data_IF_600838656587
#
_entry.id   IF_600838656587
#
_cell.length_a   1.000
_cell.length_b   1.000
_cell.length_c   1.000
_cell.angle_alpha   90.00
_cell.angle_beta   90.00
_cell.angle_gamma   90.00
#
_symmetry.space_group_name_H-M   'P 1'
#
loop_
_entity.id
_entity.type
_entity.pdbx_description
1 polymer ?
#
# COMPACT_ATOMS: atom_id res chain seq x y z
N UNK A 1 12.36 -14.40 54.08
CA UNK A 1 11.73 -16.25 53.77
C UNK A 1 10.19 -15.78 53.93
N UNK A 2 9.38 -16.02 52.82
CA UNK A 2 7.61 -16.17 52.90
C UNK A 2 7.39 -16.87 54.11
N UNK A 3 6.29 -16.51 54.47
CA UNK A 3 5.53 -17.17 55.80
C UNK A 3 4.73 -17.76 54.61
N UNK A 4 4.61 -19.45 54.51
CA UNK A 4 4.09 -20.12 53.97
C UNK A 4 2.74 -21.05 54.60
N UNK A 5 1.57 -20.91 54.37
CA UNK A 5 0.31 -20.59 55.15
C UNK A 5 0.20 -22.16 54.63
N UNK A 6 -0.04 -23.54 55.61
CA UNK A 6 -0.26 -24.89 55.15
C UNK A 6 -1.80 -25.05 55.43
N UNK A 7 -1.98 -26.29 54.52
CA UNK A 7 -3.30 -26.93 54.42
C UNK A 7 -4.28 -26.40 55.78
N UNK A 8 -3.37 -26.65 57.02
CA UNK A 8 -3.76 -27.05 58.82
C UNK A 8 -4.80 -25.50 58.78
N UNK A 9 -3.95 -24.81 58.27
CA UNK A 9 -4.54 -23.40 58.56
C UNK A 9 -5.67 -22.98 57.83
N UNK A 10 -5.99 -23.54 56.66
CA UNK A 10 -7.08 -22.94 55.65
C UNK A 10 -8.16 -24.19 56.04
N UNK A 11 -9.53 -23.21 56.02
CA UNK A 11 -10.78 -23.81 56.34
C UNK A 11 -11.50 -23.95 54.69
N UNK A 12 -12.06 -25.23 54.56
CA UNK A 12 -12.57 -25.45 53.11
C UNK A 12 -14.18 -26.43 53.77
N UNK A 13 -14.81 -25.95 53.05
CA UNK A 13 -16.40 -26.94 52.66
C UNK A 13 -16.33 -27.31 50.85
N UNK A 14 -16.40 -28.22 50.63
CA UNK A 14 -17.67 -29.24 49.68
C UNK A 14 -18.97 -29.41 49.63
N UNK A 15 -19.27 -28.88 48.46
CA UNK A 15 -20.69 -29.49 47.39
C UNK A 15 -20.26 -30.65 47.14
N UNK A 16 -21.11 -31.18 46.09
CA UNK A 16 -20.79 -31.88 44.73
C UNK A 16 -20.61 -31.43 43.82
N UNK A 17 -21.18 -29.46 43.53
CA UNK A 17 -21.01 -29.23 42.64
C UNK A 17 -19.86 -27.92 42.98
N UNK A 18 -20.09 -27.67 44.29
CA UNK A 18 -18.94 -26.10 44.55
C UNK A 18 -18.23 -26.41 45.42
N UNK A 19 -17.11 -25.78 45.79
CA UNK A 19 -15.98 -25.95 46.43
C UNK A 19 -15.62 -24.73 47.32
N UNK A 20 -15.46 -24.38 48.53
CA UNK A 20 -15.15 -23.15 49.13
C UNK A 20 -14.04 -23.22 50.11
N UNK A 21 -12.99 -22.62 50.14
CA UNK A 21 -11.88 -22.15 50.42
C UNK A 21 -11.77 -21.03 51.01
N UNK A 22 -11.09 -20.74 52.21
CA UNK A 22 -11.52 -19.75 53.27
C UNK A 22 -9.46 -19.85 53.77
N UNK A 23 -8.69 -19.26 52.94
CA UNK A 23 -7.53 -19.02 53.51
C UNK A 23 -7.68 -17.17 54.40
N UNK A 24 -6.57 -17.86 55.82
CA UNK A 24 -6.89 -16.41 56.70
C UNK A 24 -5.49 -15.78 56.22
N UNK A 25 -5.56 -14.43 55.88
CA UNK A 25 -4.40 -13.63 55.79
C UNK A 25 -4.65 -12.71 56.43
N UNK A 26 -4.03 -12.19 57.84
CA UNK A 26 -3.62 -11.39 58.80
C UNK A 26 -2.61 -10.45 58.01
N UNK A 27 -3.60 -9.74 57.41
CA UNK A 27 -2.74 -8.82 56.71
C UNK A 27 -2.69 -7.45 57.52
N UNK A 28 -1.35 -7.28 57.65
CA UNK A 28 -1.41 -5.25 58.44
C UNK A 28 -1.25 -4.22 57.29
N UNK A 29 -0.91 -5.14 56.16
CA UNK A 29 -0.32 -3.87 54.74
C UNK A 29 -1.64 -4.06 53.98
N UNK A 30 -1.85 -2.72 53.27
CA UNK A 30 -2.65 -2.31 52.23
C UNK A 30 -2.37 -2.97 50.79
N UNK A 31 -1.35 -4.16 50.98
CA UNK A 31 -0.90 -4.72 49.46
C UNK A 31 -2.30 -5.98 49.31
N UNK A 32 -2.35 -5.25 47.70
CA UNK A 32 -3.66 -6.40 47.21
C UNK A 32 -3.06 -7.43 46.83
N UNK A 33 -3.51 -8.93 47.14
CA UNK A 33 -3.20 -10.29 47.11
C UNK A 33 -3.14 -10.20 45.65
N UNK A 34 -2.09 -11.40 44.93
CA UNK A 34 -1.83 -11.79 43.70
C UNK A 34 -2.35 -12.99 43.67
N UNK A 35 -3.88 -13.13 42.71
CA UNK A 35 -4.70 -14.19 43.05
C UNK A 35 -4.47 -15.18 41.61
N UNK A 36 -3.71 -16.41 41.58
CA UNK A 36 -4.04 -16.87 40.50
C UNK A 36 -5.12 -18.34 40.95
N UNK A 37 -6.40 -18.47 39.54
CA UNK A 37 -6.72 -19.45 39.66
C UNK A 37 -6.60 -19.96 38.42
N UNK A 38 -6.21 -21.73 38.18
CA UNK A 38 -6.26 -22.22 36.96
C UNK A 38 -6.84 -24.09 37.33
N UNK A 39 -7.04 -25.00 36.86
CA UNK A 39 -7.99 -26.15 36.25
C UNK A 39 -7.76 -26.92 37.73
N UNK A 40 -6.28 -27.14 38.02
CA UNK A 40 -5.78 -27.57 39.22
C UNK A 40 -5.08 -27.24 40.56
N UNK A 41 -5.03 -26.03 39.85
CA UNK A 41 -3.92 -25.23 40.64
C UNK A 41 -4.45 -23.61 41.72
N UNK A 42 -4.35 -23.81 42.54
CA UNK A 42 -4.75 -22.47 42.99
C UNK A 42 -3.22 -21.34 43.77
N UNK A 43 -2.85 -20.33 43.71
CA UNK A 43 -1.87 -19.68 44.50
C UNK A 43 -2.51 -18.08 45.04
N UNK A 44 -2.16 -17.72 46.18
CA UNK A 44 -1.85 -16.56 46.89
C UNK A 44 -0.65 -16.21 46.75
N UNK A 45 -0.94 -14.85 46.46
CA UNK A 45 0.92 -14.20 46.74
C UNK A 45 0.53 -12.98 47.52
N UNK A 46 0.83 -12.30 48.56
CA UNK A 46 0.29 -11.87 49.58
C UNK A 46 1.62 -11.07 50.55
N UNK A 47 2.91 -10.52 50.18
CA UNK A 47 4.08 -10.34 51.80
C UNK A 47 3.54 -10.15 52.36
N UNK A 48 3.98 -10.77 53.48
CA UNK A 48 4.83 -11.88 53.90
C UNK A 48 4.71 -13.59 53.15
N UNK A 49 3.00 -13.57 53.40
CA UNK A 49 2.60 -14.84 52.91
C UNK A 49 2.84 -15.18 51.40
N UNK A 50 2.74 -16.42 51.42
CA UNK A 50 2.57 -17.49 50.11
C UNK A 50 1.74 -18.71 50.47
N UNK A 51 0.54 -18.82 49.65
CA UNK A 51 -0.20 -19.80 49.78
C UNK A 51 -0.05 -20.76 48.50
N UNK A 52 -0.30 -22.12 48.22
CA UNK A 52 -0.32 -22.83 46.92
C UNK A 52 -0.97 -23.75 47.51
N UNK A 53 -2.30 -24.63 46.64
CA UNK A 53 -3.20 -25.32 46.75
C UNK A 53 -3.39 -26.02 45.45
N UNK A 54 -3.06 -27.46 45.53
CA UNK A 54 -2.62 -28.34 43.91
C UNK A 54 -4.52 -28.96 44.90
N UNK A 55 -5.25 -29.16 43.78
CA UNK A 55 -6.55 -29.00 43.85
C UNK A 55 -6.48 -31.21 43.24
N UNK A 56 -7.56 -31.52 44.34
CA UNK A 56 -7.81 -33.21 44.21
C UNK A 56 -8.30 -33.12 43.16
N UNK A 57 -9.19 -32.25 41.91
CA UNK A 57 -10.07 -32.82 41.16
C UNK A 57 -10.14 -31.60 40.14
N UNK A 58 -10.53 -31.48 38.76
CA UNK A 58 -10.74 -30.21 37.55
C UNK A 58 -11.37 -29.02 38.41
N UNK A 59 -11.52 -27.77 38.26
CA UNK A 59 -12.38 -26.97 38.37
C UNK A 59 -12.63 -25.88 36.99
N UNK A 60 -13.59 -25.64 37.25
CA UNK A 60 -13.77 -24.66 35.81
C UNK A 60 -13.14 -23.35 35.92
N UNK A 61 -12.13 -22.70 35.71
CA UNK A 61 -11.84 -21.50 36.24
C UNK A 61 -12.47 -20.06 35.65
N UNK A 62 -13.80 -20.86 34.68
CA UNK A 62 -13.73 -19.41 34.05
C UNK A 62 -15.09 -18.60 34.91
N UNK A 63 -16.13 -19.95 35.73
CA UNK A 63 -17.02 -20.05 36.50
C UNK A 63 -16.46 -19.51 38.50
N UNK A 64 -16.04 -19.61 38.52
CA UNK A 64 -14.93 -19.93 39.69
C UNK A 64 -14.16 -17.75 39.94
N UNK A 65 -14.17 -17.93 41.42
CA UNK A 65 -14.13 -16.53 41.49
C UNK A 65 -13.57 -16.49 42.66
N UNK A 66 -12.55 -15.33 42.96
CA UNK A 66 -11.63 -15.59 44.32
C UNK A 66 -12.71 -13.84 45.38
N UNK A 67 -12.91 -14.18 46.23
CA UNK A 67 -13.45 -12.57 47.33
C UNK A 67 -12.38 -12.45 48.19
N UNK A 68 -11.69 -11.11 48.11
CA UNK A 68 -10.86 -11.00 48.87
C UNK A 68 -11.48 -9.83 50.27
N UNK A 69 -11.89 -10.78 51.85
CA UNK A 69 -11.90 -9.95 52.38
C UNK A 69 -10.96 -9.01 53.61
N UNK A 70 -11.11 -8.90 54.84
CA UNK A 70 -10.64 -8.01 55.17
C UNK A 70 -8.89 -8.55 56.02
N UNK A 71 -9.59 -10.10 56.05
CA UNK A 71 -8.31 -10.54 56.95
C UNK A 71 -8.71 -12.11 56.51
N UNK A 72 -8.92 -12.64 54.98
CA UNK A 72 -9.32 -13.57 54.34
C UNK A 72 -9.65 -13.63 52.75
N UNK A 73 -9.16 -14.51 52.52
CA UNK A 73 -9.37 -15.01 51.36
C UNK A 73 -10.22 -15.89 51.23
N UNK A 74 -11.48 -15.95 50.64
CA UNK A 74 -12.58 -16.37 49.89
C UNK A 74 -12.59 -17.52 48.71
N UNK A 75 -12.63 -18.40 48.13
CA UNK A 75 -12.80 -18.80 46.70
C UNK A 75 -13.87 -19.64 46.93
N UNK A 76 -14.93 -19.11 45.54
CA UNK A 76 -15.91 -20.22 45.17
C UNK A 76 -15.62 -20.76 43.78
N UNK A 77 -15.00 -22.36 43.77
CA UNK A 77 -15.00 -22.57 42.80
C UNK A 77 -15.64 -23.33 42.52
N UNK A 78 -16.06 -23.89 40.87
CA UNK A 78 -16.64 -24.58 40.25
C UNK A 78 -16.21 -25.76 39.66
N UNK A 79 -16.68 -27.40 40.26
CA UNK A 79 -15.98 -28.51 39.84
C UNK A 79 -16.49 -28.49 38.72
N UNK A 80 -15.34 -29.01 37.71
CA UNK A 80 -16.12 -29.94 36.18
C UNK A 80 -16.68 -30.72 36.54
N UNK A 81 -16.58 -31.77 37.66
CA UNK A 81 -17.35 -32.75 37.78
C UNK A 81 -18.15 -33.22 38.95
N UNK A 82 -19.34 -33.08 39.11
CA UNK A 82 -19.78 -33.31 40.13
C UNK A 82 -19.79 -34.60 41.29
N UNK A 83 -18.37 -34.62 42.05
CA UNK A 83 -17.90 -35.09 42.59
C UNK A 83 -17.45 -35.14 44.39
N UNK A 84 -17.88 -36.10 45.14
CA UNK A 84 -17.27 -35.14 46.64
C UNK A 84 -15.43 -36.15 46.58
N UNK A 85 -14.56 -34.69 46.84
CA UNK A 85 -13.26 -35.08 46.61
C UNK A 85 -12.66 -36.00 48.17
N UNK A 86 -13.28 -35.41 49.03
CA UNK A 86 -12.97 -35.74 50.64
C UNK A 86 -11.57 -35.39 51.11
N UNK A 87 -10.67 -35.10 49.98
CA UNK A 87 -9.58 -35.03 50.26
C UNK A 87 -9.51 -33.39 49.32
N UNK A 88 -8.58 -32.24 49.52
CA UNK A 88 -8.46 -31.39 48.89
C UNK A 88 -7.46 -31.13 48.12
N UNK A 89 -6.80 -31.91 48.34
CA UNK A 89 -5.16 -32.25 47.59
C UNK A 89 -4.85 -33.63 47.26
N UNK A 90 -4.28 -34.09 46.12
CA UNK A 90 -4.25 -35.47 45.18
C UNK A 90 -2.86 -35.97 45.89
N UNK A 91 -1.81 -35.34 45.64
CA UNK A 91 -0.33 -36.13 46.26
C UNK A 91 0.61 -34.88 47.13
N UNK A 92 1.49 -35.05 47.80
CA UNK A 92 2.06 -34.71 48.33
C UNK A 92 3.53 -34.71 47.73
N UNK A 93 3.65 -35.29 47.24
CA UNK A 93 4.65 -35.40 46.35
C UNK A 93 5.30 -34.26 45.48
N UNK A 94 6.53 -34.68 45.50
CA UNK A 94 7.44 -32.74 45.00
C UNK A 94 7.62 -32.87 43.47
N UNK A 95 7.58 -34.23 42.77
CA UNK A 95 7.76 -34.15 41.54
C UNK A 95 6.74 -34.04 40.84
N UNK A 96 4.96 -34.21 41.43
CA UNK A 96 3.80 -33.99 41.11
C UNK A 96 3.48 -32.65 40.98
N UNK A 97 3.81 -32.06 42.54
CA UNK A 97 3.83 -30.69 42.56
C UNK A 97 4.30 -29.69 41.76
N UNK A 98 5.81 -30.33 41.15
CA UNK A 98 6.17 -29.76 40.33
C UNK A 98 5.33 -29.41 38.63
N UNK A 99 5.60 -30.65 38.77
CA UNK A 99 4.37 -30.98 37.44
C UNK A 99 3.15 -30.25 36.88
N UNK A 100 2.54 -30.17 37.90
CA UNK A 100 0.87 -28.96 38.26
C UNK A 100 1.31 -27.65 38.27
N UNK A 101 2.31 -27.48 38.82
CA UNK A 101 3.29 -25.72 38.86
C UNK A 101 3.30 -25.33 37.06
N UNK A 102 3.70 -26.13 36.74
CA UNK A 102 4.53 -25.65 35.20
C UNK A 102 3.31 -26.16 34.62
N UNK A 103 2.60 -26.43 34.48
CA UNK A 103 1.42 -27.24 33.48
C UNK A 103 0.23 -26.10 34.09
N UNK A 104 0.22 -25.48 35.32
CA UNK A 104 -0.68 -24.61 35.77
C UNK A 104 -0.13 -22.92 35.10
N UNK A 105 1.21 -23.07 35.06
CA UNK A 105 1.35 -21.66 34.65
C UNK A 105 1.11 -21.44 33.11
N UNK A 106 1.61 -22.75 32.34
CA UNK A 106 1.73 -23.18 30.70
C UNK A 106 0.10 -22.62 30.73
N UNK A 107 -1.15 -23.02 31.20
CA UNK A 107 -2.45 -22.96 31.08
C UNK A 107 -2.61 -21.18 31.42
N UNK A 108 -2.33 -20.91 32.11
CA UNK A 108 -2.63 -19.29 32.36
C UNK A 108 -1.99 -18.08 31.89
N UNK A 109 -0.41 -18.51 30.99
CA UNK A 109 0.51 -18.11 29.90
C UNK A 109 -0.65 -18.04 28.51
N UNK A 110 -1.40 -19.36 28.26
CA UNK A 110 -2.03 -19.25 27.07
C UNK A 110 -3.31 -18.82 27.21
N UNK A 111 -3.99 -18.41 27.81
CA UNK A 111 -5.17 -17.81 28.51
C UNK A 111 -4.46 -16.14 28.17
N UNK A 112 -3.61 -15.96 28.79
CA UNK A 112 -3.25 -14.54 28.56
C UNK A 112 -2.69 -13.45 26.87
N UNK A 113 -2.07 -14.44 26.84
CA UNK A 113 -2.27 -14.77 24.91
C UNK A 113 -3.48 -14.48 24.09
N UNK A 114 -4.00 -15.64 24.45
CA UNK A 114 -5.78 -15.67 23.80
C UNK A 114 -6.47 -14.54 23.54
N UNK A 115 -6.66 -13.96 25.25
CA UNK A 115 -7.05 -12.26 25.59
C UNK A 115 -6.50 -11.21 25.20
N UNK A 116 -5.15 -11.67 25.04
CA UNK A 116 -4.06 -10.34 24.31
C UNK A 116 -4.90 -10.24 22.68
N UNK A 117 -4.64 -11.39 21.83
CA UNK A 117 -5.04 -12.07 20.50
C UNK A 117 -6.62 -11.02 20.19
N UNK A 118 -7.64 -11.71 20.95
CA UNK A 118 -9.38 -11.22 21.13
C UNK A 118 -9.16 -9.67 21.01
N UNK A 119 -8.44 -8.55 22.23
CA UNK A 119 -8.56 -7.60 22.16
C UNK A 119 -8.15 -6.95 21.57
N UNK A 120 -6.81 -7.65 20.40
CA UNK A 120 -6.35 -7.11 19.32
C UNK A 120 -7.28 -6.64 18.20
N UNK A 121 -7.68 -8.22 17.90
CA UNK A 121 -8.79 -8.47 16.63
C UNK A 121 -9.98 -7.85 16.91
N UNK A 122 -10.77 -7.23 18.17
CA UNK A 122 -11.68 -6.06 18.43
C UNK A 122 -11.96 -4.85 18.27
N UNK A 123 -10.12 -4.69 18.36
CA UNK A 123 -9.68 -3.36 18.46
C UNK A 123 -9.27 -3.07 16.67
N UNK A 124 -9.27 -3.97 16.18
CA UNK A 124 -8.94 -4.20 14.87
C UNK A 124 -10.32 -3.85 13.69
N UNK A 125 -11.10 -4.75 14.09
CA UNK A 125 -12.42 -5.09 13.53
C UNK A 125 -12.95 -3.30 14.16
N UNK A 126 -12.85 -3.24 15.00
CA UNK A 126 -13.49 -0.95 15.37
C UNK A 126 -12.97 -0.58 14.26
N UNK A 127 -11.57 -0.60 14.50
CA UNK A 127 -11.36 0.80 13.11
C UNK A 127 -11.30 0.50 12.00
N UNK A 128 -11.49 -0.55 11.33
CA UNK A 128 -12.09 -1.44 9.86
C UNK A 128 -13.60 -0.74 9.71
N UNK A 129 -13.99 -0.85 11.05
CA UNK A 129 -15.86 -0.63 10.86
C UNK A 129 -15.87 0.69 10.29
N UNK A 130 -14.95 1.35 11.64
CA UNK A 130 -15.30 3.18 11.48
C UNK A 130 -14.32 3.60 9.82
N UNK A 131 -13.56 2.91 9.41
CA UNK A 131 -13.10 3.39 7.96
C UNK A 131 -13.94 2.92 6.98
N UNK A 132 -15.09 1.70 7.07
CA UNK A 132 -15.90 1.56 6.01
C UNK A 132 -16.89 2.14 5.78
N UNK A 133 -17.48 2.62 7.41
CA UNK A 133 -18.28 3.75 7.15
C UNK A 133 -18.25 5.16 6.65
N UNK A 134 -16.94 5.50 6.62
CA UNK A 134 -16.50 6.50 5.85
C UNK A 134 -16.64 6.23 4.55
N UNK A 135 -15.91 5.19 4.14
CA UNK A 135 -15.62 5.78 2.29
C UNK A 135 -17.24 4.75 1.99
N UNK A 136 -18.28 4.44 2.76
CA UNK A 136 -19.33 4.69 2.27
C UNK A 136 -19.97 5.70 2.35
N UNK A 137 -19.85 6.77 2.93
CA UNK A 137 -20.34 7.97 3.28
C UNK A 137 -19.23 8.77 1.83
N UNK A 138 -18.34 8.61 1.53
CA UNK A 138 -17.20 9.64 0.36
C UNK A 138 -18.22 8.61 -1.08
N UNK A 139 -18.02 7.32 -1.11
CA UNK A 139 -18.82 6.97 -2.52
C UNK A 139 -19.81 7.36 -2.42
N UNK A 140 -20.91 7.53 -1.77
CA UNK A 140 -22.35 8.62 -1.86
C UNK A 140 -22.26 9.76 -2.66
N UNK A 141 -21.40 10.57 -1.66
CA UNK A 141 -21.09 11.82 -2.16
C UNK A 141 -20.70 12.21 -3.47
N UNK A 142 -19.71 10.71 -3.36
CA UNK A 142 -19.05 10.95 -4.92
C UNK A 142 -19.95 10.77 -5.85
N UNK A 143 -21.10 9.65 -5.96
CA UNK A 143 -22.04 9.69 -6.74
C UNK A 143 -22.79 10.78 -7.36
N UNK A 144 -23.39 11.54 -6.23
CA UNK A 144 -24.07 13.03 -5.81
C UNK A 144 -23.33 13.65 -7.03
N UNK A 145 -22.13 14.15 -6.49
CA UNK A 145 -21.33 15.27 -7.08
C UNK A 145 -20.99 14.75 -8.67
N UNK A 146 -20.64 13.24 -8.96
CA UNK A 146 -21.11 13.12 -10.78
C UNK A 146 -22.11 13.15 -11.41
N UNK A 147 -23.56 13.00 -10.77
CA UNK A 147 -24.57 13.04 -11.16
C UNK A 147 -24.41 14.53 -12.05
N UNK A 148 -24.53 15.54 -10.87
CA UNK A 148 -24.95 16.89 -10.85
C UNK A 148 -23.69 17.07 -11.77
N UNK A 149 -22.17 16.59 -12.11
CA UNK A 149 -21.60 17.39 -13.16
C UNK A 149 -21.60 16.83 -14.40
N UNK A 150 -22.23 15.66 -14.64
CA UNK A 150 -23.01 14.81 -15.69
C UNK A 150 -23.94 15.76 -16.13
N UNK A 151 -25.24 16.28 -15.40
CA UNK A 151 -26.21 17.42 -15.68
C UNK A 151 -26.24 18.56 -16.30
N UNK A 152 -24.68 19.07 -15.22
CA UNK A 152 -23.91 20.36 -16.07
C UNK A 152 -23.60 20.57 -17.09
N UNK A 153 -22.55 19.40 -17.54
CA UNK A 153 -22.05 19.28 -18.99
C UNK A 153 -23.14 19.05 -19.99
N UNK A 154 -24.24 18.15 -19.66
CA UNK A 154 -25.06 17.99 -20.86
C UNK A 154 -25.75 19.17 -20.99
N UNK A 155 -26.04 20.01 -19.92
CA UNK A 155 -26.77 21.43 -20.53
C UNK A 155 -25.67 22.18 -20.89
N UNK A 156 -24.54 22.26 -20.57
CA UNK A 156 -23.51 23.26 -21.33
C UNK A 156 -23.46 22.61 -23.20
N UNK A 157 -23.29 21.49 -23.16
CA UNK A 157 -23.60 20.69 -24.29
C UNK A 157 -24.41 21.41 -25.40
N UNK A 158 -25.35 20.81 -24.78
CA UNK A 158 -26.79 21.35 -25.59
C UNK A 158 -27.00 22.91 -25.61
N UNK A 159 -26.24 23.73 -24.96
CA UNK A 159 -26.21 25.26 -25.07
C UNK A 159 -24.82 25.70 -26.21
N UNK A 160 -23.45 24.82 -25.78
CA UNK A 160 -22.95 24.96 -27.25
C UNK A 160 -23.13 24.52 -28.22
N UNK A 161 -24.34 23.52 -28.37
CA UNK A 161 -24.59 23.20 -29.59
C UNK A 161 -25.49 24.22 -30.61
N UNK A 162 -26.58 24.76 -29.08
CA UNK A 162 -27.49 25.68 -29.95
C UNK A 162 -26.78 26.95 -30.78
N UNK A 163 -25.75 27.66 -29.84
CA UNK A 163 -24.92 28.56 -30.68
C UNK A 163 -24.33 28.44 -31.65
N UNK A 164 -23.32 27.09 -31.90
CA UNK A 164 -23.19 26.94 -32.95
C UNK A 164 -24.13 26.65 -34.50
N UNK A 165 -25.38 26.12 -34.06
CA UNK A 165 -26.43 26.46 -34.82
C UNK A 165 -27.02 27.71 -34.93
N UNK A 166 -27.00 28.08 -34.23
CA UNK A 166 -27.36 29.71 -34.54
C UNK A 166 -26.38 30.72 -35.38
N UNK A 167 -25.23 30.28 -34.97
CA UNK A 167 -23.78 31.18 -35.85
C UNK A 167 -23.42 30.64 -37.17
N UNK A 168 -24.01 29.43 -37.83
CA UNK A 168 -24.33 28.73 -38.85
C UNK A 168 -25.70 29.00 -39.16
N UNK A 169 -26.51 29.31 -38.97
CA UNK A 169 -27.93 29.77 -39.56
C UNK A 169 -27.26 31.11 -40.18
N UNK A 170 -26.84 32.10 -39.02
CA UNK A 170 -26.53 33.75 -39.39
C UNK A 170 -25.42 33.75 -40.51
N UNK A 171 -24.23 32.87 -40.73
CA UNK A 171 -23.56 32.94 -41.82
C UNK A 171 -24.43 32.44 -43.19
N UNK A 172 -25.37 31.56 -43.13
CA UNK A 172 -26.03 31.17 -43.80
C UNK A 172 -27.03 32.44 -45.03
N UNK A 173 -27.54 33.04 -43.89
CA UNK A 173 -28.52 34.15 -43.54
C UNK A 173 -27.44 35.37 -44.82
N UNK A 174 -26.43 35.58 -44.14
CA UNK A 174 -25.75 36.50 -44.50
C UNK A 174 -24.77 36.21 -46.36
N UNK A 175 -24.70 35.46 -46.35
CA UNK A 175 -24.23 34.34 -47.67
C UNK A 175 -25.16 34.62 -48.92
N UNK A 176 -26.40 34.44 -48.18
CA UNK A 176 -27.51 34.41 -49.49
C UNK A 176 -27.73 35.64 -49.81
N UNK A 177 -27.78 36.81 -48.77
CA UNK A 177 -27.64 38.17 -48.49
C UNK A 177 -27.16 39.00 -49.75
N UNK A 178 -25.67 38.25 -49.47
CA UNK A 178 -24.46 38.62 -50.25
C UNK A 178 -24.76 38.08 -51.61
N UNK A 179 -25.32 37.11 -52.06
CA UNK A 179 -25.55 36.20 -53.36
C UNK A 179 -26.84 36.94 -54.07
N UNK A 180 -27.83 37.77 -53.10
CA UNK A 180 -28.77 38.43 -54.13
C UNK A 180 -28.17 39.77 -54.30
N UNK A 181 -27.84 40.38 -53.80
CA UNK A 181 -26.99 41.72 -53.82
C UNK A 181 -25.88 41.72 -55.50
N UNK A 182 -25.23 40.58 -55.12
CA UNK A 182 -24.11 40.43 -56.18
C UNK A 182 -25.58 40.05 -57.49
N UNK A 183 -26.25 39.21 -57.41
CA UNK A 183 -27.33 38.60 -58.43
C UNK A 183 -27.84 40.26 -59.53
N UNK A 184 -28.67 41.09 -58.44
CA UNK A 184 -28.65 42.20 -59.39
C UNK A 184 -27.42 42.95 -59.82
N UNK A 185 -26.64 43.19 -59.12
CA UNK A 185 -25.51 43.63 -60.23
C UNK A 185 -25.13 43.18 -61.65
N UNK A 186 -25.41 41.87 -61.99
CA UNK A 186 -24.95 41.03 -63.35
C UNK A 186 -26.29 41.98 -63.99
N UNK A 187 -25.21 42.41 -65.29
CA UNK A 187 -25.89 42.77 -66.29
C UNK A 187 -26.88 41.33 -67.05
N UNK A 188 -27.77 41.82 -67.64
CA UNK A 188 -29.01 40.76 -68.51
C UNK A 188 -28.23 39.89 -69.47
N UNK A 189 -28.09 38.87 -69.29
CA UNK A 189 -27.42 37.36 -70.49
C UNK A 189 -27.70 38.24 -71.83
N UNK A 190 -27.13 38.63 -72.87
CA UNK A 190 -26.87 39.07 -73.61
C UNK A 190 -27.53 37.46 -74.54
N UNK A 191 -28.39 37.91 -75.74
CA UNK A 191 -29.54 36.81 -76.76
C UNK A 191 -28.26 36.28 -77.08
N UNK A 192 -28.40 34.54 -77.76
CA UNK A 192 -27.61 33.76 -78.23
C UNK A 192 -27.39 34.26 -79.30
N UNK A 193 -26.11 34.36 -79.88
CA UNK A 193 -25.78 34.29 -81.43
C UNK A 193 -24.79 33.17 -81.23
N UNK A 194 -24.79 32.07 -82.75
CA UNK A 194 -24.15 31.15 -83.08
C UNK A 194 -22.67 31.56 -83.94
N UNK A 195 -21.37 31.31 -83.09
CA UNK A 195 -20.31 31.44 -84.03
C UNK A 195 -19.45 30.33 -84.18
N UNK A 196 -19.31 30.07 -85.28
CA UNK A 196 -18.52 29.02 -85.62
C UNK A 196 -17.29 28.94 -85.43
N UNK A 197 -16.32 28.65 -84.54
CA UNK A 197 -14.94 28.10 -84.23
C UNK A 197 -14.41 26.89 -84.46
N UNK A 198 -13.73 27.01 -85.45
CA UNK A 198 -12.97 26.06 -86.02
C UNK A 198 -10.99 26.14 -84.80
N UNK A 199 -10.81 25.35 -84.29
CA UNK A 199 -9.99 25.37 -83.35
C UNK A 199 -8.74 24.41 -84.00
N UNK A 200 -7.64 25.04 -84.26
CA UNK A 200 -5.94 24.26 -84.42
C UNK A 200 -5.58 23.56 -83.17
N UNK A 201 -5.72 22.08 -82.86
CA UNK A 201 -5.11 21.53 -82.07
C UNK A 201 -3.80 21.91 -81.26
N UNK A 202 -3.51 22.52 -80.51
CA UNK A 202 -2.20 23.07 -79.59
C UNK A 202 -1.64 21.85 -78.98
N UNK A 203 -0.50 20.97 -79.01
CA UNK A 203 -0.07 19.98 -78.40
C UNK A 203 0.91 21.07 -77.25
N UNK A 204 0.33 21.33 -76.65
CA UNK A 204 1.44 21.96 -75.53
C UNK A 204 2.26 20.51 -74.60
N UNK A 205 3.87 20.41 -75.21
CA UNK A 205 4.16 19.27 -73.86
C UNK A 205 4.47 20.01 -72.84
N UNK A 206 3.37 19.47 -71.88
CA UNK A 206 3.78 20.19 -70.17
C UNK A 206 4.55 19.51 -69.82
N UNK A 207 5.70 20.20 -69.25
CA UNK A 207 6.69 19.59 -68.51
C UNK A 207 5.85 18.42 -67.27
N UNK A 208 5.49 17.44 -67.34
CA UNK A 208 5.55 16.55 -66.32
C UNK A 208 6.44 17.10 -65.09
N UNK A 209 5.85 17.84 -64.11
CA UNK A 209 6.35 18.00 -62.95
C UNK A 209 6.79 16.80 -62.33
N UNK A 210 7.99 16.85 -62.30
CA UNK A 210 9.01 15.67 -61.64
C UNK A 210 8.30 15.31 -60.13
N UNK A 211 6.95 14.48 -59.91
CA UNK A 211 6.47 14.56 -58.75
C UNK A 211 7.82 13.65 -57.32
N UNK A 212 7.89 13.79 -56.93
CA UNK A 212 8.19 13.29 -55.41
C UNK A 212 8.20 12.25 -55.17
N UNK A 213 6.68 11.93 -55.29
CA UNK A 213 6.23 10.46 -55.01
C UNK A 213 6.74 9.63 -54.34
N UNK A 214 8.18 9.14 -55.97
CA UNK A 214 8.70 8.01 -55.81
C UNK A 214 9.68 8.07 -54.02
N UNK A 215 10.51 8.87 -54.23
CA UNK A 215 10.98 9.68 -52.68
C UNK A 215 10.10 9.46 -52.06
N UNK A 216 9.30 10.08 -51.87
CA UNK A 216 8.01 9.80 -50.64
C UNK A 216 7.61 8.51 -50.18
N UNK A 217 7.18 7.61 -51.50
CA UNK A 217 7.14 6.06 -51.25
C UNK A 217 8.15 5.58 -51.19
N UNK A 218 9.33 5.86 -51.04
CA UNK A 218 10.65 4.98 -50.92
C UNK A 218 10.46 5.61 -49.28
N UNK A 219 10.67 6.84 -48.90
CA UNK A 219 10.78 7.28 -47.61
C UNK A 219 9.66 6.23 -46.28
N UNK A 220 8.31 6.22 -47.12
CA UNK A 220 6.99 5.70 -46.12
C UNK A 220 7.43 4.18 -46.46
N UNK A 221 8.15 3.27 -47.05
CA UNK A 221 8.48 2.15 -47.42
C UNK A 221 10.08 1.60 -46.48
N UNK A 222 10.86 2.83 -46.03
CA UNK A 222 11.98 2.37 -45.32
C UNK A 222 11.74 2.56 -43.67
N UNK A 223 10.05 3.43 -43.92
CA UNK A 223 9.46 3.79 -42.29
C UNK A 223 8.82 2.37 -41.82
N UNK A 224 8.04 1.85 -42.94
CA UNK A 224 7.14 0.62 -42.49
C UNK A 224 8.40 -0.53 -42.21
N UNK A 225 9.52 -0.69 -43.09
CA UNK A 225 10.62 -1.63 -43.09
C UNK A 225 10.79 -1.70 -41.90
N UNK A 226 11.47 -0.44 -41.47
CA UNK A 226 11.94 -0.42 -39.71
C UNK A 226 10.99 -0.69 -38.84
N UNK A 227 9.46 -0.46 -39.08
CA UNK A 227 8.58 -0.37 -38.21
C UNK A 227 8.37 -2.28 -37.95
N UNK A 228 8.35 -2.70 -39.31
CA UNK A 228 7.91 -4.27 -39.33
C UNK A 228 9.21 -5.32 -38.62
N UNK A 229 10.68 -4.56 -39.10
CA UNK A 229 11.55 -5.44 -38.35
C UNK A 229 11.60 -5.38 -37.19
N UNK A 230 11.19 -4.37 -36.22
CA UNK A 230 11.34 -4.40 -34.53
C UNK A 230 9.58 -5.02 -34.36
N UNK A 231 9.02 -6.04 -35.04
CA UNK A 231 8.08 -7.18 -34.47
C UNK A 231 8.47 -7.64 -33.63
N UNK A 232 8.90 -7.70 -32.72
CA UNK A 232 8.44 -8.91 -31.40
C UNK A 232 7.25 -9.06 -31.52
N UNK A 233 6.84 -9.86 -31.69
CA UNK A 233 5.10 -10.30 -30.97
C UNK A 233 5.25 -10.50 -29.93
N UNK A 234 4.89 -9.67 -29.22
CA UNK A 234 4.77 -9.67 -27.79
C UNK A 234 3.02 -9.20 -27.65
N UNK A 235 2.01 -10.34 -27.61
CA UNK A 235 0.52 -10.25 -27.66
C UNK A 235 -0.06 -9.04 -26.37
N UNK A 236 0.95 -9.44 -25.36
CA UNK A 236 0.46 -8.87 -23.84
C UNK A 236 0.82 -7.38 -23.80
N UNK A 237 1.67 -6.98 -24.51
CA UNK A 237 2.14 -5.50 -24.64
C UNK A 237 0.97 -4.64 -25.15
N UNK A 238 0.39 -3.33 -24.95
CA UNK A 238 0.01 -2.56 -25.26
C UNK A 238 0.37 -1.78 -26.60
N UNK A 239 0.03 -1.28 -27.33
CA UNK A 239 0.59 0.16 -28.35
C UNK A 239 1.67 0.95 -28.10
N UNK A 240 1.44 1.40 -27.41
CA UNK A 240 2.18 2.68 -26.29
C UNK A 240 3.36 1.99 -25.44
N UNK A 241 3.80 0.93 -25.16
CA UNK A 241 4.19 0.24 -24.51
C UNK A 241 5.26 -0.37 -25.25
N UNK A 242 5.00 -0.60 -26.51
CA UNK A 242 6.04 -0.69 -27.57
C UNK A 242 6.96 -0.02 -28.36
N UNK A 243 6.52 1.48 -28.06
CA UNK A 243 7.04 2.50 -28.66
C UNK A 243 8.67 3.00 -27.61
N UNK A 244 10.11 2.98 -28.25
CA UNK A 244 11.66 3.28 -27.43
C UNK A 244 11.31 4.63 -27.15
N UNK A 245 10.29 5.47 -27.85
CA UNK A 245 10.02 7.33 -26.99
C UNK A 245 8.85 7.68 -26.31
N UNK A 246 8.71 6.21 -26.01
CA UNK A 246 7.36 6.48 -24.69
C UNK A 246 7.56 5.83 -23.29
N UNK A 247 8.89 4.26 -23.58
CA UNK A 247 9.69 4.26 -22.53
C UNK A 247 10.18 5.09 -21.85
N UNK A 248 11.19 5.65 -22.89
CA UNK A 248 12.28 6.74 -22.26
C UNK A 248 11.82 7.81 -21.80
N UNK A 249 10.42 8.40 -22.21
CA UNK A 249 9.69 9.79 -21.84
C UNK A 249 9.52 9.47 -20.49
N UNK A 250 8.74 7.86 -19.99
CA UNK A 250 8.12 7.51 -18.99
C UNK A 250 9.18 7.32 -17.94
N UNK A 251 10.58 6.62 -18.47
CA UNK A 251 11.93 6.84 -17.43
C UNK A 251 12.13 8.24 -17.18
N UNK A 252 12.40 8.89 -17.76
CA UNK A 252 12.28 10.40 -17.46
C UNK A 252 11.05 10.77 -16.50
N UNK A 253 9.86 10.52 -16.76
CA UNK A 253 8.78 11.73 -15.69
C UNK A 253 9.38 10.46 -14.06
N UNK A 254 9.64 8.90 -14.32
CA UNK A 254 9.91 8.64 -13.27
C UNK A 254 11.15 9.19 -12.35
N UNK A 255 12.29 9.44 -13.58
CA UNK A 255 13.75 9.90 -12.60
C UNK A 255 13.37 11.55 -11.97
N UNK A 256 12.87 12.12 -13.04
CA UNK A 256 12.43 13.44 -12.25
C UNK A 256 11.26 13.33 -10.92
N UNK A 257 10.26 12.45 -11.28
CA UNK A 257 9.89 12.10 -9.73
C UNK A 257 10.53 11.80 -8.81
N UNK A 258 11.73 10.95 -8.74
CA UNK A 258 12.55 10.51 -7.77
C UNK A 258 13.52 11.43 -7.10
N UNK A 259 13.76 12.18 -7.98
CA UNK A 259 14.66 13.58 -7.84
C UNK A 259 13.67 14.89 -7.16
N UNK A 260 12.44 14.55 -7.85
CA UNK A 260 11.43 15.48 -6.38
C UNK A 260 11.25 14.81 -5.21
N UNK A 261 11.26 13.59 -4.95
CA UNK A 261 11.41 12.58 -3.68
C UNK A 261 12.59 13.03 -2.63
N UNK A 262 13.72 12.44 -3.66
CA UNK A 262 14.91 12.56 -2.40
C UNK A 262 14.70 14.22 -1.98
N UNK A 263 14.88 15.18 -2.83
CA UNK A 263 14.98 16.41 -2.51
C UNK A 263 13.75 16.82 -0.78
N UNK A 264 12.49 16.18 -1.18
CA UNK A 264 11.49 16.02 -0.05
C UNK A 264 11.73 14.81 0.96
N UNK A 265 12.41 14.63 1.14
CA UNK A 265 13.27 13.17 1.94
C UNK A 265 12.24 12.21 2.17
N UNK A 266 11.52 11.73 0.89
CA UNK A 266 10.94 10.50 0.72
C UNK A 266 11.35 9.42 0.32
N UNK A 267 12.80 9.10 0.96
CA UNK A 267 13.80 8.64 0.72
C UNK A 267 12.86 6.77 -0.06
N UNK A 268 12.22 6.22 0.27
CA UNK A 268 11.46 5.11 0.17
C UNK A 268 11.02 4.92 -1.40
N UNK A 269 10.57 5.51 -1.23
CA UNK A 269 9.40 6.34 -2.54
C UNK A 269 10.77 6.66 -4.10
N UNK A 270 11.80 7.70 -3.53
CA UNK A 270 12.59 7.89 -4.29
C UNK A 270 13.30 6.50 -4.83
N UNK A 271 13.38 5.88 -4.24
CA UNK A 271 14.06 4.26 -4.35
C UNK A 271 13.29 3.52 -5.23
N UNK A 272 12.04 3.67 -5.15
CA UNK A 272 11.08 2.92 -6.06
C UNK A 272 10.45 3.78 -7.29
N UNK A 273 10.68 4.65 -7.70
CA UNK A 273 10.51 5.47 -8.59
C UNK A 273 11.97 5.43 -9.52
N UNK A 274 13.07 5.34 -8.74
CA UNK A 274 14.57 5.51 -9.96
C UNK A 274 14.41 3.81 -10.02
N UNK A 275 14.40 3.14 -9.00
CA UNK A 275 14.01 1.44 -9.52
C UNK A 275 13.20 1.51 -10.95
N UNK A 276 11.92 1.55 -10.81
CA UNK A 276 11.06 1.65 -12.24
C UNK A 276 11.65 2.37 -13.22
N UNK A 277 12.29 3.58 -13.29
CA UNK A 277 12.93 4.18 -14.10
C UNK A 277 13.87 3.46 -15.11
N UNK A 278 15.10 2.70 -14.04
CA UNK A 278 15.79 1.77 -14.60
C UNK A 278 15.53 0.52 -15.10
N UNK A 279 14.44 -0.08 -14.76
CA UNK A 279 13.74 -1.26 -15.26
C UNK A 279 13.17 -0.48 -17.18
N UNK A 280 12.63 0.20 -16.96
CA UNK A 280 12.39 0.72 -18.06
C UNK A 280 13.45 1.64 -19.13
N UNK A 281 14.72 1.88 -18.65
CA UNK A 281 15.63 1.79 -19.66
C UNK A 281 16.58 0.48 -20.08
N UNK A 282 16.02 -0.30 -19.69
CA UNK A 282 16.22 -1.97 -20.42
C UNK A 282 16.24 -1.96 -21.71
N UNK A 283 16.83 -2.43 -22.66
CA UNK A 283 18.53 -3.08 -22.54
C UNK A 283 19.36 -1.75 -22.29
N UNK A 284 20.36 -2.07 -21.89
CA UNK A 284 21.18 -0.57 -21.52
C UNK A 284 21.95 -0.51 -23.14
N UNK A 285 21.79 0.48 -23.23
CA UNK A 285 22.51 1.27 -24.82
C UNK A 285 22.99 2.35 -25.16
N UNK A 286 24.09 3.01 -25.19
CA UNK A 286 24.78 4.17 -24.99
C UNK A 286 24.05 5.28 -25.40
N UNK A 287 22.62 5.26 -26.19
CA UNK A 287 21.78 6.51 -26.01
C UNK A 287 20.61 7.06 -24.52
N UNK A 288 21.15 5.67 -23.81
CA UNK A 288 20.73 6.02 -22.59
C UNK A 288 21.18 5.78 -21.44
N UNK A 289 22.94 5.94 -21.70
CA UNK A 289 23.52 5.78 -20.48
C UNK A 289 23.45 7.56 -19.60
N UNK A 290 23.65 8.14 -20.57
CA UNK A 290 23.26 9.14 -19.22
C UNK A 290 21.88 9.91 -18.56
N UNK A 291 20.79 9.43 -18.37
CA UNK A 291 19.54 8.78 -18.21
C UNK A 291 19.72 7.65 -17.01
N UNK A 292 20.34 6.79 -17.15
CA UNK A 292 20.63 5.72 -16.27
C UNK A 292 21.88 5.99 -15.73
N UNK A 293 22.77 6.71 -15.50
CA UNK A 293 23.85 7.44 -14.76
C UNK A 293 23.06 7.90 -13.65
N UNK A 294 22.35 8.87 -14.31
CA UNK A 294 21.67 10.08 -13.62
C UNK A 294 20.29 9.47 -12.20
N UNK A 295 19.82 7.95 -12.74
CA UNK A 295 18.95 7.72 -11.99
C UNK A 295 19.34 6.87 -10.65
N UNK A 296 20.59 6.03 -11.40
CA UNK A 296 21.85 5.71 -10.67
C UNK A 296 22.15 6.52 -9.43
N UNK A 297 22.64 7.60 -9.66
CA UNK A 297 23.00 9.09 -8.67
C UNK A 297 21.63 8.88 -7.95
N UNK A 298 20.58 9.26 -8.00
CA UNK A 298 19.42 9.52 -7.19
C UNK A 298 19.11 8.61 -6.27
N UNK A 299 19.38 7.24 -7.06
CA UNK A 299 18.85 6.17 -6.03
C UNK A 299 20.59 6.02 -4.57
N UNK A 300 21.20 6.00 -5.42
CA UNK A 300 22.35 5.97 -4.51
C UNK A 300 22.66 6.99 -3.41
N UNK A 301 22.15 8.38 -3.80
CA UNK A 301 21.64 9.38 -2.49
C UNK A 301 20.48 8.71 -1.72
N UNK A 302 19.58 8.39 -2.65
CA UNK A 302 18.85 7.99 -1.57
C UNK A 302 18.92 7.24 -0.59
N UNK A 303 19.48 6.02 -0.87
CA UNK A 303 20.33 4.89 0.18
C UNK A 303 21.28 5.58 0.93
N UNK A 304 22.11 6.14 0.35
CA UNK A 304 23.34 6.96 1.42
C UNK A 304 22.22 7.70 2.27
N UNK A 305 21.06 8.33 2.40
CA UNK A 305 20.25 9.51 3.07
C UNK A 305 19.40 8.24 4.09
N UNK A 306 19.23 6.99 4.14
CA UNK A 306 18.81 6.01 4.82
C UNK A 306 19.40 4.59 5.43
N UNK A 307 20.73 5.58 5.09
CA UNK A 307 22.25 4.78 6.21
C UNK A 307 22.10 2.88 5.38
N UNK A 308 22.12 2.59 4.37
CA UNK A 308 22.16 2.05 3.61
C UNK A 308 23.04 1.63 2.33
N UNK A 309 24.28 1.82 3.01
CA UNK A 309 25.94 2.81 2.05
C UNK A 309 26.58 1.13 1.34
N UNK A 310 26.30 0.25 1.49
CA UNK A 310 26.42 -1.02 0.56
C UNK A 310 25.66 -0.89 -0.33
N UNK A 311 24.50 -0.83 -0.46
CA UNK A 311 23.57 -0.65 -1.54
C UNK A 311 23.46 0.45 -2.25
N UNK A 312 23.92 1.91 -1.79
CA UNK A 312 24.51 3.39 -2.25
C UNK A 312 25.66 3.17 -2.98
N UNK A 313 26.47 2.50 -2.04
CA UNK A 313 28.17 2.60 -3.01
C UNK A 313 27.92 1.31 -4.35
N UNK A 314 27.09 0.59 -4.40
CA UNK A 314 26.85 -0.14 -5.82
C UNK A 314 26.29 0.68 -6.94
N UNK A 315 25.24 1.69 -6.18
CA UNK A 315 24.40 2.56 -7.20
C UNK A 315 25.57 3.43 -7.96
N UNK A 316 26.22 4.08 -7.02
CA UNK A 316 27.31 5.10 -7.19
C UNK A 316 28.54 4.39 -7.97
N UNK A 317 28.98 3.20 -7.61
CA UNK A 317 30.08 2.27 -8.81
C UNK A 317 28.96 2.28 -10.14
N UNK A 318 28.20 1.94 -10.51
CA UNK A 318 27.35 1.66 -11.33
C UNK A 318 27.13 2.95 -12.24
N UNK A 319 26.80 4.22 -11.25
CA UNK A 319 27.30 5.52 -11.91
C UNK A 319 28.77 5.44 -12.98
N UNK A 320 29.54 5.27 -12.11
CA UNK A 320 31.04 5.31 -12.07
C UNK A 320 31.58 4.53 -13.69
N UNK A 321 31.28 3.53 -13.61
CA UNK A 321 31.36 2.54 -14.94
C UNK A 321 30.40 3.60 -16.22
N UNK A 322 29.50 4.13 -16.44
CA UNK A 322 28.49 5.03 -17.26
C UNK A 322 29.43 5.90 -17.51
N UNK A 323 30.06 6.92 -16.48
CA UNK A 323 30.70 8.19 -16.83
C UNK A 323 31.65 8.31 -15.88
N UNK A 324 33.07 7.99 -15.95
CA UNK A 324 34.27 7.98 -15.49
C UNK A 324 34.70 9.55 -14.79
N UNK A 325 34.03 10.25 -15.65
CA UNK A 325 34.66 11.78 -15.97
C UNK A 325 33.90 12.31 -14.11
N UNK A 326 32.75 11.84 -13.80
CA UNK A 326 32.00 12.74 -12.91
C UNK A 326 32.99 12.65 -11.36
N UNK A 327 33.49 13.86 -10.96
CA UNK A 327 34.43 13.56 -9.67
C UNK A 327 33.36 13.91 -8.63
N UNK A 328 31.97 14.24 -8.57
CA UNK A 328 31.06 13.91 -7.43
C UNK A 328 31.00 12.76 -7.14
N UNK A 329 30.36 11.67 -8.26
CA UNK A 329 30.34 10.04 -7.78
C UNK A 329 31.31 9.84 -7.01
N UNK A 330 32.52 10.29 -7.11
CA UNK A 330 33.70 9.55 -7.10
C UNK A 330 34.10 9.82 -5.61
N UNK A 331 33.86 11.16 -5.01
CA UNK A 331 33.91 11.65 -3.62
C UNK A 331 32.67 11.13 -3.10
N UNK A 332 31.13 11.08 -3.64
CA UNK A 332 30.20 9.83 -3.00
C UNK A 332 30.49 8.87 -2.71
N UNK A 333 31.47 8.16 -3.64
CA UNK A 333 31.69 6.45 -3.31
C UNK A 333 32.47 6.26 -2.67
N UNK A 334 33.52 7.57 -2.14
CA UNK A 334 34.79 6.95 -1.92
C UNK A 334 34.44 7.50 -0.15
N UNK A 335 33.48 8.43 -0.04
CA UNK A 335 32.67 8.75 1.67
C UNK A 335 31.95 7.62 1.68
N UNK A 336 31.47 6.88 1.42
CA UNK A 336 30.37 5.79 1.59
C UNK A 336 31.49 4.58 2.01
N UNK A 337 32.51 3.98 1.29
CA UNK A 337 33.64 3.42 1.45
C UNK A 337 34.33 3.67 2.78
N UNK A 338 34.51 4.70 3.08
CA UNK A 338 35.24 5.21 4.60
C UNK A 338 34.12 5.01 5.41
N UNK A 339 33.17 4.91 5.42
CA UNK A 339 31.90 4.74 6.39
C UNK A 339 31.93 3.20 6.43
N UNK A 340 31.89 2.57 6.00
CA UNK A 340 31.62 0.91 5.49
C UNK A 340 32.67 0.61 6.14
N UNK A 341 34.06 1.12 6.21
CA UNK A 341 35.42 0.49 6.91
C UNK A 341 35.12 0.54 7.75
N UNK A 342 34.84 1.94 8.51
CA UNK A 342 34.54 2.66 9.95
C UNK A 342 33.89 1.40 10.78
N UNK A 343 32.54 0.94 9.82
CA UNK A 343 31.52 0.47 10.56
C UNK A 343 31.79 -1.10 10.90
N UNK A 344 33.50 -1.55 9.92
CA UNK A 344 33.40 -2.94 10.19
C UNK A 344 34.44 -3.08 11.01
N UNK A 345 35.22 -2.15 11.56
CA UNK A 345 36.04 -1.80 12.32
C UNK A 345 35.84 -1.81 14.03
N UNK A 346 34.65 -1.40 14.02
CA UNK A 346 33.63 -1.33 16.09
C UNK A 346 33.31 -3.38 15.93
#
# INVERSE_FOLDING_TARGET
MPLIITEKDTEWQESVDKLLITVPLTSRVDIKPTILITSKYLKISSPPYLWECFLFGDINPDNSFARIGHDSVSFELQKSVEELWNKLSHSEAESYRKEQREAAFGEHEKYLKETLEQKLQTKQNVQKESVRKQMELEEFERKMIEKEKMLENKKAAAEIKRKKEQLKAEMIAQKRKYLLQRAEQIPPTRKSGHITVSFTPRVFPTAARESQEAEEKEWLEKQLAASVSLKLDCTDLSPQERNPDWLKSKADLYSGRSACHLNLRNLHKAIEDSSKALELLVPPVPSNASDRKEVHKIRGSAFQQLHLYVEGLMDFEAAIKLDENDEELKRNAAALRDIIEKDTEE
#
